data_IF_110191052717
#
_entry.id   IF_110191052717
#
_cell.length_a   1.000
_cell.length_b   1.000
_cell.length_c   1.000
_cell.angle_alpha   90.00
_cell.angle_beta   90.00
_cell.angle_gamma   90.00
#
_symmetry.space_group_name_H-M   'P 1'
#
loop_
_entity.id
_entity.type
_entity.pdbx_description
1 polymer ?
#
# COMPACT_ATOMS: atom_id res chain seq x y z
N UNK A 1 11.24 12.00 6.63
CA UNK A 1 12.13 10.91 6.61
C UNK A 1 11.73 9.53 5.69
N UNK A 2 12.18 8.86 4.56
CA UNK A 2 11.89 7.59 3.79
C UNK A 2 11.99 6.39 4.67
N UNK A 3 11.32 5.88 5.33
CA UNK A 3 11.13 4.78 5.77
C UNK A 3 11.54 3.73 4.25
N UNK A 4 12.53 3.05 4.55
CA UNK A 4 13.12 2.26 3.83
C UNK A 4 12.00 0.83 3.44
N UNK A 5 10.63 0.77 2.51
CA UNK A 5 9.51 0.32 3.09
C UNK A 5 10.23 -1.33 2.06
N UNK A 6 10.42 -2.13 2.66
CA UNK A 6 11.09 -3.29 1.88
C UNK A 6 10.37 -3.82 0.51
N UNK A 7 11.17 -3.87 -0.63
CA UNK A 7 10.72 -4.65 -1.88
C UNK A 7 9.43 -3.95 -2.78
N UNK A 8 9.99 -3.05 -3.20
CA UNK A 8 8.81 -3.15 -4.27
C UNK A 8 6.88 -2.83 -4.16
N UNK A 9 6.54 -2.69 -2.78
CA UNK A 9 5.32 -1.67 -2.48
C UNK A 9 5.03 -0.50 -3.63
N UNK A 10 3.97 -1.13 -4.41
CA UNK A 10 3.16 0.33 -5.48
C UNK A 10 2.15 0.63 -4.60
N UNK A 11 2.22 1.83 -5.01
CA UNK A 11 0.55 2.65 -4.50
C UNK A 11 -0.34 2.98 -6.31
N UNK A 12 -1.65 2.83 -6.15
CA UNK A 12 -2.99 3.23 -6.78
C UNK A 12 -3.44 4.14 -6.14
N UNK A 13 -3.91 5.12 -6.52
CA UNK A 13 -4.86 6.20 -6.34
C UNK A 13 -6.11 5.72 -6.76
N UNK A 14 -7.01 5.49 -6.07
CA UNK A 14 -8.55 6.09 -6.54
C UNK A 14 -8.75 7.36 -7.11
N UNK A 15 -9.33 7.49 -7.89
CA UNK A 15 -9.70 8.82 -8.12
C UNK A 15 -10.57 9.29 -7.12
N UNK A 16 -12.09 8.67 -7.32
CA UNK A 16 -13.07 9.47 -7.07
C UNK A 16 -13.29 9.32 -5.38
N UNK A 17 -12.48 8.57 -4.56
CA UNK A 17 -12.22 8.30 -3.02
C UNK A 17 -10.82 8.48 -2.73
N UNK A 18 -10.70 8.99 -1.56
CA UNK A 18 -9.52 8.77 -0.31
C UNK A 18 -9.32 7.71 -0.27
N UNK A 19 -9.15 6.95 -0.80
CA UNK A 19 -7.76 5.58 -0.57
C UNK A 19 -6.94 5.15 -1.70
N UNK A 20 -5.81 4.42 -1.43
CA UNK A 20 -4.79 3.53 -2.15
C UNK A 20 -4.98 2.32 -1.92
N UNK A 21 -4.66 1.94 -2.82
CA UNK A 21 -4.35 0.41 -3.00
C UNK A 21 -2.94 0.12 -2.62
N UNK A 22 -2.39 -0.50 -2.27
CA UNK A 22 -0.72 -1.30 -1.91
C UNK A 22 -0.65 -2.20 -2.35
N UNK A 23 -0.08 -2.47 -3.19
CA UNK A 23 0.38 -3.95 -3.81
C UNK A 23 1.88 -4.28 -4.27
N UNK A 24 2.22 -5.41 -4.46
CA UNK A 24 3.36 -5.83 -4.81
C UNK A 24 2.85 -6.54 -6.19
N UNK A 25 4.20 -6.72 -7.12
CA UNK A 25 3.88 -7.87 -8.05
C UNK A 25 5.13 -9.02 -7.92
N UNK A 26 4.10 -10.02 -7.39
CA UNK A 26 5.27 -11.15 -7.50
C UNK A 26 5.31 -12.55 -8.44
N UNK A 27 6.23 -12.14 -9.45
CA UNK A 27 6.24 -13.10 -10.17
C UNK A 27 4.43 -12.79 -11.36
N UNK A 28 4.22 -13.66 -11.51
CA UNK A 28 2.63 -13.63 -11.99
C UNK A 28 1.43 -13.28 -11.16
N UNK A 29 2.22 -12.62 -10.07
CA UNK A 29 0.21 -12.25 -9.23
C UNK A 29 0.70 -10.83 -8.61
N UNK A 30 -0.25 -10.30 -8.45
CA UNK A 30 -0.78 -9.00 -7.55
C UNK A 30 -1.18 -9.51 -6.78
N UNK A 31 0.00 -9.37 -5.09
CA UNK A 31 -0.52 -9.32 -3.76
C UNK A 31 -0.96 -7.76 -3.41
N UNK A 32 -2.23 -7.72 -3.02
CA UNK A 32 -3.19 -6.79 -2.79
C UNK A 32 -2.54 -6.32 -0.94
N UNK A 33 -2.02 -5.92 -0.40
CA UNK A 33 -1.53 -5.49 1.36
C UNK A 33 -1.94 -5.25 1.59
N UNK A 34 -3.01 -3.70 1.66
CA UNK A 34 -4.02 -2.83 1.80
C UNK A 34 -4.62 -2.25 1.31
N UNK A 35 -5.95 -1.63 1.65
CA UNK A 35 -6.69 -0.51 1.35
C UNK A 35 -6.55 0.64 2.32
N UNK A 36 -5.76 1.42 2.04
CA UNK A 36 -5.73 2.79 3.30
C UNK A 36 -6.30 3.98 2.72
N UNK A 37 -6.92 4.63 3.79
CA UNK A 37 -7.94 5.94 3.64
C UNK A 37 -6.66 6.80 3.83
N UNK A 38 -6.49 7.67 2.83
CA UNK A 38 -5.61 8.77 3.09
C UNK A 38 -5.65 9.90 4.65
N UNK A 39 -7.01 9.93 4.82
CA UNK A 39 -6.91 10.51 6.35
C UNK A 39 -7.01 9.68 7.47
N UNK A 40 -7.63 8.53 7.74
CA UNK A 40 -7.92 7.55 8.77
C UNK A 40 -7.18 6.60 9.03
N UNK A 41 -5.92 6.99 9.66
CA UNK A 41 -4.74 5.79 10.23
C UNK A 41 -4.44 5.45 8.73
N UNK A 42 -3.99 6.15 7.98
CA UNK A 42 -2.86 6.04 6.72
C UNK A 42 -1.81 5.19 6.62
N UNK A 43 -1.52 4.71 8.01
CA UNK A 43 0.58 3.69 8.16
C UNK A 43 -0.43 2.97 8.70
N UNK A 44 -1.88 1.76 8.54
CA UNK A 44 -1.87 1.17 9.78
C UNK A 44 -1.64 -0.70 8.82
N UNK A 45 -0.92 -0.54 7.98
CA UNK A 45 -0.76 -1.39 6.99
C UNK A 45 0.58 -1.43 6.86
N UNK A 46 1.68 -0.30 7.78
CA UNK A 46 3.09 -1.00 7.62
C UNK A 46 3.34 -2.11 8.81
N UNK A 47 2.43 -2.42 9.66
CA UNK A 47 2.41 -4.10 10.91
C UNK A 47 2.20 -5.20 9.85
N UNK A 48 1.38 -4.64 8.39
CA UNK A 48 1.23 -6.06 7.85
C UNK A 48 2.00 -6.48 6.68
N UNK A 49 3.55 -5.60 6.94
CA UNK A 49 5.03 -5.92 6.21
C UNK A 49 6.43 -6.11 7.02
N UNK A 50 5.75 -6.21 8.24
CA UNK A 50 6.65 -7.07 8.96
C UNK A 50 6.86 -8.37 9.32
#
# INVERSE_FOLDING_TARGET
MFIKVKKDIRKCIINKFPFNILYSIEGDIILVIAIAHHHRNPDYWIDRIN
#
